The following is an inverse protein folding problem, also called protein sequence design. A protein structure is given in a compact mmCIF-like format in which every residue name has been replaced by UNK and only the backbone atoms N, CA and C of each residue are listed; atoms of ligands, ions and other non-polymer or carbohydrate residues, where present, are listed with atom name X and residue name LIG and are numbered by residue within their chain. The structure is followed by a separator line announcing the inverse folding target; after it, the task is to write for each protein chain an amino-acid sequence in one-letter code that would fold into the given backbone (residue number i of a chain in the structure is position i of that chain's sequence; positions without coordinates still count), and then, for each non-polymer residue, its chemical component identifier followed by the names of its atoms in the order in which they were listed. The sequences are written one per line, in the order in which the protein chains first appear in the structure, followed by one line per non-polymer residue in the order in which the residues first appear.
data_IF_060921499973
#
_entry.id   IF_060921499973
#
_cell.length_a   1.000
_cell.length_b   1.000
_cell.length_c   1.000
_cell.angle_alpha   90.00
_cell.angle_beta   90.00
_cell.angle_gamma   90.00
#
_symmetry.space_group_name_H-M   'P 1'
#
loop_
_entity.id
_entity.type
_entity.pdbx_description
1 polymer ?
#
# COMPACT_ATOMS: atom_id res chain seq x y z
N UNK A 1 7.83 19.52 4.45
CA UNK A 1 8.25 17.96 5.55
C UNK A 1 6.33 17.33 4.93
N UNK A 2 6.58 16.25 4.62
CA UNK A 2 5.61 14.88 3.95
C UNK A 2 5.39 14.34 4.88
N UNK A 3 4.55 14.79 6.18
CA UNK A 3 4.24 13.70 6.76
C UNK A 3 3.12 13.23 6.52
N UNK A 4 4.06 11.80 5.97
CA UNK A 4 3.31 10.73 5.24
C UNK A 4 3.22 9.85 6.58
N UNK A 5 1.56 9.75 6.97
CA UNK A 5 0.78 9.01 7.67
C UNK A 5 1.06 7.67 7.60
N UNK A 6 1.54 7.07 8.40
CA UNK A 6 1.56 5.13 8.39
C UNK A 6 0.51 5.01 8.54
N UNK A 7 -0.13 3.84 8.53
CA UNK A 7 -1.74 3.25 8.79
C UNK A 7 -0.91 1.54 9.16
N UNK A 8 -1.54 1.06 9.86
CA UNK A 8 -1.20 -0.73 10.14
C UNK A 8 -1.91 -0.92 9.33
N UNK A 9 -1.53 -2.21 8.80
CA UNK A 9 -2.58 -3.40 7.19
C UNK A 9 -3.76 -3.64 7.52
N UNK A 10 -4.17 -3.75 8.61
CA UNK A 10 -4.94 -4.06 8.88
C UNK A 10 -6.75 -2.74 8.53
N UNK A 11 -6.19 -1.53 9.00
CA UNK A 11 -6.73 -0.33 9.02
C UNK A 11 -7.28 -0.14 7.23
N UNK A 12 -5.89 -0.04 6.44
CA UNK A 12 -6.28 -0.30 4.92
C UNK A 12 -6.71 -1.09 4.03
N UNK A 13 -6.81 -2.94 4.75
CA UNK A 13 -7.88 -3.68 4.41
C UNK A 13 -8.92 -3.26 4.64
N UNK A 14 -9.32 -2.57 5.77
CA UNK A 14 -10.84 -2.48 6.61
C UNK A 14 -11.62 -1.66 5.71
N UNK A 15 -12.77 -1.27 5.63
CA UNK A 15 -13.76 -0.24 5.22
C UNK A 15 -14.67 0.03 6.47
N UNK A 16 -14.88 0.91 6.60
CA UNK A 16 -14.33 2.37 5.71
C UNK A 16 -13.17 2.34 6.09
N UNK A 17 -12.27 3.28 4.85
CA UNK A 17 -10.81 4.02 5.08
C UNK A 17 -10.59 4.86 5.61
N UNK A 18 -9.55 5.46 6.50
CA UNK A 18 -9.46 6.40 7.57
C UNK A 18 -9.19 7.63 6.77
N UNK A 19 -9.44 8.90 7.02
CA UNK A 19 -9.67 10.00 7.39
C UNK A 19 -8.10 10.82 5.70
N UNK A 20 -8.42 11.20 4.67
CA UNK A 20 -7.45 11.63 4.06
C UNK A 20 -6.49 10.55 3.14
N UNK A 21 -6.89 8.93 3.84
CA UNK A 21 -6.08 8.23 2.65
C UNK A 21 -6.57 7.90 1.17
N UNK A 22 -5.81 8.10 0.51
CA UNK A 22 -6.13 8.07 -0.94
C UNK A 22 -6.58 6.21 -1.11
N UNK A 23 -7.35 6.18 -1.79
CA UNK A 23 -7.92 4.30 -1.68
C UNK A 23 -7.29 3.89 -2.99
N UNK A 24 -6.45 4.83 -4.00
CA UNK A 24 -5.71 3.95 -5.04
C UNK A 24 -4.35 3.95 -4.86
N UNK A 25 -4.05 4.50 -3.63
CA UNK A 25 -2.15 4.32 -3.04
C UNK A 25 -2.12 3.84 -1.59
N UNK A 26 -3.20 2.62 -1.48
CA UNK A 26 -3.08 2.21 0.02
C UNK A 26 -1.44 1.95 0.44
N UNK A 27 -0.55 1.31 -0.81
CA UNK A 27 0.68 1.39 -0.58
C UNK A 27 2.10 2.30 0.04
N UNK A 28 1.47 3.15 -0.08
CA UNK A 28 2.51 4.89 0.42
C UNK A 28 1.64 4.77 1.79
N UNK A 29 0.71 4.34 2.78
CA UNK A 29 0.57 4.45 4.17
C UNK A 29 0.86 3.25 5.02
N UNK A 30 1.72 2.38 3.86
CA UNK A 30 2.31 1.21 4.91
C UNK A 30 3.52 1.64 5.41
N UNK A 31 3.82 0.88 6.35
CA UNK A 31 5.36 0.81 7.08
C UNK A 31 6.24 0.07 5.79
N UNK A 32 7.30 0.18 6.08
CA UNK A 32 8.07 -0.87 5.13
C UNK A 32 8.21 -2.59 5.73
N UNK A 33 7.87 -2.61 6.79
CA UNK A 33 7.42 -3.73 7.30
C UNK A 33 6.26 -4.87 7.13
N UNK A 34 5.03 -3.67 7.01
CA UNK A 34 3.41 -3.66 6.62
C UNK A 34 3.84 -4.39 4.78
N UNK A 35 4.20 -3.45 4.73
CA UNK A 35 4.03 -3.24 3.18
C UNK A 35 5.24 -4.83 2.64
N UNK A 36 6.28 -5.14 3.30
CA UNK A 36 6.68 -6.82 2.36
C UNK A 36 5.54 -7.44 3.15
N UNK A 37 5.06 -7.80 4.10
CA UNK A 37 3.99 -8.18 4.64
C UNK A 37 2.74 -8.45 3.37
N UNK A 38 2.37 -7.40 3.20
CA UNK A 38 1.69 -6.85 1.88
C UNK A 38 1.67 -7.96 0.86
N UNK A 39 2.62 -7.11 0.11
CA UNK A 39 3.02 -7.04 -0.87
C UNK A 39 3.90 -8.39 -1.39
N UNK A 40 4.66 -8.89 -0.60
CA UNK A 40 5.63 -10.27 -0.19
C UNK A 40 6.72 -9.63 -0.69
N UNK A 41 7.32 -8.51 -1.04
CA UNK A 41 8.57 -7.82 -1.62
C UNK A 41 8.92 -6.79 -0.92
N UNK A 42 9.85 -5.94 -1.29
CA UNK A 42 10.36 -4.77 -0.69
C UNK A 42 9.72 -3.62 -1.80
N UNK A 43 9.61 -2.22 -1.18
CA UNK A 43 9.29 -1.13 -1.72
C UNK A 43 9.83 -0.98 -2.50
N UNK A 44 11.81 -0.70 -3.06
CA UNK A 44 12.66 -0.93 -4.10
C UNK A 44 11.91 -1.79 -4.85
N UNK A 45 11.85 -3.24 -4.72
CA UNK A 45 11.53 -4.28 -5.99
C UNK A 45 9.86 -3.88 -6.63
N UNK A 46 9.35 -3.30 -5.60
CA UNK A 46 7.87 -2.77 -6.22
C UNK A 46 7.89 -1.84 -7.15
N UNK A 47 8.85 -0.50 -6.85
CA UNK A 47 8.66 0.71 -7.31
C UNK A 47 9.37 0.27 -8.95
N UNK A 48 10.39 -0.79 -9.06
CA UNK A 48 11.26 -1.27 -10.20
C UNK A 48 10.02 -1.96 -11.21
N UNK A 49 9.09 -2.60 -10.52
CA UNK A 49 7.95 -3.17 -11.46
C UNK A 49 7.25 -2.16 -12.35
N UNK A 50 6.94 -2.48 -13.62
CA UNK A 50 5.46 -1.77 -14.39
C UNK A 50 4.36 -1.63 -13.86
N UNK A 51 3.95 -0.07 -13.97
CA UNK A 51 2.83 0.20 -13.29
C UNK A 51 1.58 -0.71 -13.65
N UNK A 52 1.79 -1.43 -14.77
CA UNK A 52 0.74 -2.37 -14.76
C UNK A 52 0.44 -3.54 -14.06
N UNK A 53 1.81 -4.06 -13.70
CA UNK A 53 2.46 -4.89 -12.48
C UNK A 53 2.03 -4.44 -10.77
N UNK A 54 2.39 -3.71 -10.68
CA UNK A 54 2.30 -2.81 -9.57
C UNK A 54 0.50 -2.44 -9.21
N UNK A 55 -0.33 -2.12 -10.55
CA UNK A 55 -1.44 -2.53 -9.66
C UNK A 55 -2.04 -3.30 -9.06
N UNK A 56 -2.08 -4.83 -10.43
CA UNK A 56 -2.28 -6.14 -10.80
C UNK A 56 -1.81 -6.63 -9.10
N UNK A 57 -1.06 -6.26 -8.33
CA UNK A 57 -0.55 -6.65 -7.39
C UNK A 57 -1.04 -5.83 -6.08
N UNK A 58 -1.78 -4.86 -6.39
CA UNK A 58 -2.54 -4.13 -5.32
C UNK A 58 -3.84 -4.57 -4.76
N UNK A 59 -4.60 -4.44 -6.87
CA UNK A 59 -6.01 -5.35 -6.95
C UNK A 59 -6.25 -6.50 -6.27
N UNK A 60 -4.94 -7.36 -6.04
CA UNK A 60 -4.85 -8.96 -5.77
C UNK A 60 -4.74 -9.05 -4.05
N UNK A 61 -4.26 -8.27 -3.55
CA UNK A 61 -3.99 -8.21 -1.86
C UNK A 61 -5.02 -7.01 -1.47
N UNK A 62 -5.96 -6.49 -1.63
CA UNK A 62 -7.13 -5.59 -1.42
C UNK A 62 -6.61 -3.92 -1.55
N UNK A 63 -5.56 -3.89 -1.54
CA UNK A 63 -4.80 -2.35 -2.05
C UNK A 63 -5.11 -1.27 -2.65
N UNK A 64 -6.48 -1.66 -3.48
CA UNK A 64 -7.28 -0.88 -5.02
C UNK A 64 -8.54 -0.56 -4.32
#
# INVERSE_FOLDING_TARGET
KLCKTVYPLADLLARPLPEGVDPLKLEIYLSDEDFEVALEMTREEYNALPSWKQVNLKKAKGLF
#
